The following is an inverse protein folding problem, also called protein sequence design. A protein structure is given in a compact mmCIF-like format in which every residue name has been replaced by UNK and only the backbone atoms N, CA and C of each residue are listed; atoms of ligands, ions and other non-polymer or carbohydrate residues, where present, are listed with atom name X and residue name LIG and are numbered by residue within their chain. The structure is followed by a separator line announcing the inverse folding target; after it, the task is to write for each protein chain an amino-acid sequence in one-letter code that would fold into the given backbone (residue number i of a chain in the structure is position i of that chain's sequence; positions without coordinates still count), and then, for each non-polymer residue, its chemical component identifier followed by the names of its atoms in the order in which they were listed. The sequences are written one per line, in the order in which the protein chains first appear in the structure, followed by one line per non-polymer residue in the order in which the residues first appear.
data_IF_124610112817
#
_entry.id   IF_124610112817
#
_cell.length_a   1.000
_cell.length_b   1.000
_cell.length_c   1.000
_cell.angle_alpha   90.00
_cell.angle_beta   90.00
_cell.angle_gamma   90.00
#
_symmetry.space_group_name_H-M   'P 1'
#
loop_
_entity.id
_entity.type
_entity.pdbx_description
1 polymer ?
#
# COMPACT_ATOMS: atom_id res chain seq x y z
N UNK A 1 14.39 6.05 -5.23
CA UNK A 1 16.03 7.33 -5.26
C UNK A 1 16.20 7.07 -3.77
N UNK A 2 17.26 7.30 -3.24
CA UNK A 2 17.60 7.01 -1.72
C UNK A 2 16.64 8.81 -0.96
N UNK A 3 16.77 9.02 0.18
CA UNK A 3 16.42 10.30 0.53
C UNK A 3 17.29 11.80 0.28
N UNK A 4 18.55 11.12 0.16
CA UNK A 4 19.67 12.20 -0.33
C UNK A 4 19.27 12.52 -1.60
N UNK A 5 19.19 12.50 -2.65
CA UNK A 5 18.27 12.10 -4.14
C UNK A 5 17.48 13.06 -3.83
N UNK A 6 16.03 12.86 -3.49
CA UNK A 6 15.09 13.05 -2.67
C UNK A 6 15.03 14.37 -2.16
N UNK A 7 15.72 14.95 -0.93
CA UNK A 7 16.09 15.93 -0.37
C UNK A 7 16.66 17.05 -1.21
N UNK A 8 17.84 16.85 -2.08
CA UNK A 8 18.50 17.76 -3.36
C UNK A 8 17.40 17.86 -4.21
N UNK A 9 16.73 16.78 -4.41
CA UNK A 9 15.67 17.51 -5.30
C UNK A 9 14.23 18.03 -5.02
N UNK A 10 13.84 18.05 -3.40
CA UNK A 10 13.08 18.85 -2.87
C UNK A 10 13.23 20.47 -2.74
N UNK A 11 15.08 20.57 -2.68
CA UNK A 11 15.82 21.99 -2.35
C UNK A 11 15.39 23.09 -3.92
N UNK A 12 15.31 22.13 -4.87
CA UNK A 12 15.50 22.45 -5.98
C UNK A 12 13.33 22.66 -6.46
N UNK A 13 12.69 22.14 -5.54
CA UNK A 13 11.59 22.74 -6.27
C UNK A 13 10.21 21.51 -6.16
N UNK A 14 11.34 19.90 -6.54
CA UNK A 14 10.88 19.20 -6.39
C UNK A 14 9.35 18.60 -5.49
N UNK A 15 8.39 18.16 -5.35
CA UNK A 15 6.94 16.95 -4.96
C UNK A 15 7.96 15.77 -4.36
N UNK A 16 8.25 15.08 -3.47
CA UNK A 16 8.75 14.02 -3.71
C UNK A 16 7.74 12.69 -2.28
N UNK A 17 7.64 11.43 -2.81
CA UNK A 17 6.87 10.52 -1.67
C UNK A 17 7.48 9.60 -1.75
N UNK A 18 6.92 8.49 -0.56
CA UNK A 18 7.20 6.87 -1.03
C UNK A 18 6.16 6.01 -1.86
N UNK A 19 6.19 5.25 -2.61
CA UNK A 19 5.26 4.87 -3.45
C UNK A 19 3.76 4.41 -3.08
N UNK A 20 3.70 4.03 -1.67
CA UNK A 20 2.18 4.17 -0.82
C UNK A 20 2.10 5.11 0.01
N UNK A 21 2.32 6.29 -0.29
CA UNK A 21 2.16 7.76 0.78
C UNK A 21 1.02 8.55 -0.47
N UNK A 22 -0.01 8.30 0.05
CA UNK A 22 -0.89 9.31 -0.18
C UNK A 22 -0.58 11.00 -0.79
N UNK A 23 0.63 11.68 0.34
CA UNK A 23 0.93 12.83 0.23
C UNK A 23 2.14 13.17 -0.36
N UNK A 24 2.80 14.14 -0.68
CA UNK A 24 4.09 14.34 -1.17
C UNK A 24 4.78 15.35 0.22
N UNK A 25 6.27 15.28 0.40
CA UNK A 25 7.21 16.17 0.92
C UNK A 25 7.89 17.29 -0.20
N UNK A 26 8.32 18.25 0.22
CA UNK A 26 8.82 19.56 -0.41
C UNK A 26 9.34 20.05 0.02
N UNK A 27 10.81 20.93 0.39
CA UNK A 27 11.62 22.24 0.61
C UNK A 27 10.14 23.45 0.61
N UNK A 28 9.87 23.47 1.66
CA UNK A 28 9.43 25.01 2.16
C UNK A 28 10.30 26.27 2.58
N UNK A 29 10.65 27.04 1.58
CA UNK A 29 11.41 27.82 1.31
C UNK A 29 11.26 29.29 2.56
N UNK A 30 10.09 29.35 3.39
CA UNK A 30 9.84 30.59 4.13
C UNK A 30 9.70 29.65 5.28
N UNK A 31 9.50 28.39 5.17
CA UNK A 31 9.52 27.44 6.77
C UNK A 31 11.31 27.23 7.23
N UNK A 32 12.18 27.01 5.85
CA UNK A 32 13.16 26.32 5.77
C UNK A 32 13.08 25.14 6.62
N UNK A 33 12.41 24.43 6.05
CA UNK A 33 12.37 23.20 6.37
C UNK A 33 11.70 21.95 5.38
N UNK A 34 11.51 20.88 5.47
CA UNK A 34 10.86 19.89 4.85
C UNK A 34 9.32 19.97 5.45
N UNK A 35 8.18 20.15 4.63
CA UNK A 35 6.59 20.21 5.00
C UNK A 35 6.42 18.55 3.96
N UNK A 36 5.46 18.35 5.06
CA UNK A 36 4.65 16.88 4.15
C UNK A 36 3.19 17.37 4.18
N UNK A 37 2.97 17.21 2.48
CA UNK A 37 1.54 17.87 1.88
C UNK A 37 0.47 16.31 2.40
N UNK A 38 -0.38 15.89 3.14
CA UNK A 38 -1.14 15.11 3.45
C UNK A 38 -1.88 15.00 2.19
N UNK A 39 -2.94 13.98 1.92
CA UNK A 39 -4.00 13.75 1.31
C UNK A 39 -4.99 14.25 1.12
N UNK A 40 -4.99 15.00 2.59
CA UNK A 40 -6.09 15.76 3.72
C UNK A 40 -5.73 17.24 3.61
N UNK A 41 -4.59 17.45 2.51
CA UNK A 41 -4.85 18.68 2.25
C UNK A 41 -3.75 19.39 3.34
N UNK A 42 -3.34 18.97 4.44
CA UNK A 42 -2.91 19.82 5.32
C UNK A 42 -1.22 19.62 5.38
N UNK A 43 -0.53 20.36 5.56
CA UNK A 43 1.50 20.73 5.68
C UNK A 43 1.59 20.26 7.08
N UNK A 44 2.29 19.57 7.45
CA UNK A 44 2.92 18.92 8.79
C UNK A 44 4.57 19.30 8.30
N UNK A 45 4.99 20.56 9.41
CA UNK A 45 6.19 20.83 9.73
C UNK A 45 7.17 19.33 10.04
N UNK A 46 7.99 18.41 9.66
CA UNK A 46 8.74 17.39 9.53
C UNK A 46 9.48 17.41 10.91
N UNK A 47 9.55 18.24 11.69
CA UNK A 47 9.99 19.34 13.12
C UNK A 47 8.80 18.57 14.37
N UNK A 48 7.67 18.99 13.71
CA UNK A 48 6.22 18.46 14.22
C UNK A 48 5.82 17.25 13.98
N UNK A 49 6.44 15.97 14.02
CA UNK A 49 6.26 14.54 13.36
C UNK A 49 5.72 13.76 14.59
N UNK A 50 4.35 13.27 14.66
CA UNK A 50 3.87 13.01 16.28
C UNK A 50 4.44 11.70 16.12
N UNK A 51 4.85 10.74 15.26
CA UNK A 51 5.38 9.51 14.65
C UNK A 51 6.80 9.51 14.05
N UNK A 52 7.67 9.73 14.99
CA UNK A 52 9.02 10.24 14.96
C UNK A 52 9.66 8.54 14.21
N UNK A 53 9.52 7.44 14.50
CA UNK A 53 9.98 6.19 14.12
C UNK A 53 9.17 5.87 12.53
N UNK A 54 8.06 6.00 12.12
CA UNK A 54 7.12 6.05 10.67
C UNK A 54 8.31 7.20 9.93
N UNK A 55 8.62 8.59 10.50
CA UNK A 55 9.22 9.25 9.80
C UNK A 55 10.44 9.16 9.22
N UNK A 56 11.04 8.63 10.56
CA UNK A 56 12.54 8.52 9.86
C UNK A 56 12.90 6.94 9.45
N UNK A 57 12.23 5.89 9.64
CA UNK A 57 12.22 5.04 8.58
C UNK A 57 11.59 4.72 7.33
N UNK A 58 10.98 6.05 6.86
CA UNK A 58 10.45 6.53 5.65
C UNK A 58 11.98 7.13 5.01
N UNK A 59 12.65 8.40 5.91
CA UNK A 59 13.77 8.97 5.30
C UNK A 59 15.30 7.72 5.09
N UNK A 60 15.13 6.68 5.57
CA UNK A 60 15.40 5.87 5.57
C UNK A 60 15.66 5.22 4.35
N UNK A 61 14.42 5.15 3.57
CA UNK A 61 14.01 4.41 2.61
C UNK A 61 14.93 4.50 1.54
N UNK A 62 14.76 4.27 0.01
CA UNK A 62 15.66 3.79 -1.07
C UNK A 62 14.62 4.06 -2.07
N UNK A 63 13.21 4.51 -1.47
CA UNK A 63 12.08 3.81 -2.94
C UNK A 63 11.11 5.32 -2.94
N UNK A 64 12.10 6.71 -2.71
CA UNK A 64 11.49 7.87 -3.24
C UNK A 64 11.64 7.78 -4.55
N UNK A 65 10.70 8.33 -4.92
CA UNK A 65 9.43 8.34 -6.16
C UNK A 65 9.69 10.14 -6.51
N UNK A 66 9.32 10.83 -7.45
CA UNK A 66 8.82 11.97 -7.70
C UNK A 66 7.11 11.87 -7.61
N UNK A 67 6.75 13.09 -6.99
CA UNK A 67 5.29 13.27 -7.18
C UNK A 67 4.76 13.99 -7.82
N UNK A 68 3.43 13.96 -8.57
CA UNK A 68 2.86 14.24 -9.79
C UNK A 68 1.46 14.18 -9.62
N UNK A 69 0.76 14.74 -10.91
CA UNK A 69 -0.55 14.09 -11.08
C UNK A 69 -1.11 13.15 -11.32
N UNK A 70 -0.10 12.16 -11.20
CA UNK A 70 -0.80 10.63 -12.17
C UNK A 70 -0.76 9.96 -10.86
N UNK A 71 0.59 9.92 -10.10
CA UNK A 71 1.00 9.05 -8.83
C UNK A 71 0.78 9.44 -7.47
N UNK A 72 0.00 10.83 -7.51
CA UNK A 72 -0.51 11.52 -6.04
C UNK A 72 -1.60 12.17 -6.06
N UNK A 73 -2.15 10.80 -4.96
CA UNK A 73 -3.56 11.10 -4.67
C UNK A 73 -4.09 12.87 -4.21
N UNK A 74 -3.13 13.40 -3.55
CA UNK A 74 -3.11 14.69 -3.38
C UNK A 74 -2.47 15.96 -4.26
N UNK A 75 -2.46 15.49 -5.29
CA UNK A 75 -2.07 16.38 -6.90
C UNK A 75 -3.52 15.87 -7.82
N UNK A 76 -4.34 14.79 -7.30
CA UNK A 76 -5.49 14.57 -7.97
C UNK A 76 -4.91 13.07 -8.85
N UNK A 77 -4.03 12.68 -8.70
CA UNK A 77 -3.24 11.24 -8.98
C UNK A 77 -4.24 9.89 -8.23
N UNK A 78 -3.79 8.61 -8.80
CA UNK A 78 -3.88 7.81 -8.07
C UNK A 78 -2.49 7.05 -7.62
N UNK A 79 -3.00 6.28 -6.16
CA UNK A 79 -1.78 5.62 -5.74
C UNK A 79 -1.58 4.25 -6.70
N UNK A 80 -0.68 4.29 -7.69
CA UNK A 80 -0.50 2.97 -7.54
C UNK A 80 1.16 2.82 -6.98
N UNK A 81 1.39 1.11 -7.27
CA UNK A 81 2.27 0.86 -6.41
C UNK A 81 3.07 -0.58 -7.25
N UNK A 82 4.02 -0.99 -6.69
CA UNK A 82 4.60 -2.20 -7.59
C UNK A 82 3.96 -3.90 -6.52
N UNK A 83 4.12 -4.83 -6.85
CA UNK A 83 3.53 -6.14 -5.75
C UNK A 83 4.77 -6.01 -5.01
N UNK A 84 5.78 -5.79 -4.63
CA UNK A 84 6.60 -5.71 -4.07
C UNK A 84 6.22 -4.65 -2.70
N UNK A 85 5.81 -3.14 -3.07
CA UNK A 85 5.24 -2.52 -2.15
C UNK A 85 3.90 -2.78 -1.55
N UNK A 86 2.89 -3.86 -2.33
CA UNK A 86 1.51 -4.30 -2.52
C UNK A 86 1.68 -5.36 -0.88
N UNK A 87 2.99 -6.36 -1.65
CA UNK A 87 3.05 -7.36 0.07
C UNK A 87 3.61 -6.90 1.31
N UNK A 88 4.23 -5.77 1.11
CA UNK A 88 4.55 -4.53 2.14
C UNK A 88 4.01 -4.02 2.60
N UNK A 89 2.32 -3.96 2.24
CA UNK A 89 1.28 -3.39 2.42
C UNK A 89 0.22 -3.88 3.71
N UNK A 90 0.48 -5.45 2.60
CA UNK A 90 -0.12 -6.70 2.98
C UNK A 90 0.51 -6.85 4.81
N UNK A 91 1.41 -7.25 4.77
CA UNK A 91 2.60 -6.96 6.06
C UNK A 91 2.09 -6.44 7.20
N UNK A 92 1.51 -5.00 6.73
CA UNK A 92 1.05 -4.28 7.21
C UNK A 92 -0.11 -4.00 7.52
N UNK A 93 -0.91 -5.07 7.16
CA UNK A 93 -2.51 -5.44 7.86
C UNK A 93 -3.34 -4.45 6.69
N UNK A 94 -2.81 -4.16 5.73
CA UNK A 94 -3.69 -3.29 4.38
C UNK A 94 -3.65 -4.34 3.39
N UNK A 95 -5.40 -3.57 3.09
CA UNK A 95 -5.83 -4.30 1.84
C UNK A 95 -5.09 -3.75 0.99
N UNK A 96 -4.95 -4.60 -0.40
CA UNK A 96 -4.52 -3.94 -1.69
C UNK A 96 -5.38 -5.04 -2.38
N UNK A 97 -5.28 -4.32 -4.12
CA UNK A 97 -5.63 -5.32 -5.16
C UNK A 97 -5.12 -4.40 -6.01
N UNK A 98 -5.41 -5.42 -7.27
CA UNK A 98 -4.80 -5.01 -8.81
C UNK A 98 -6.06 -4.45 -9.36
N UNK A 99 -5.58 -3.24 -10.27
CA UNK A 99 -7.01 -2.40 -11.16
C UNK A 99 -7.32 -3.38 -11.50
N UNK A 100 -6.96 -4.47 -12.34
CA UNK A 100 -7.43 -5.22 -13.15
C UNK A 100 -8.65 -6.71 -12.27
N UNK A 101 -8.25 -6.48 -11.01
CA UNK A 101 -9.62 -7.53 -10.27
C UNK A 101 -10.35 -6.81 -9.85
N UNK A 102 -11.58 -7.24 -9.77
CA UNK A 102 -13.20 -6.95 -9.86
C UNK A 102 -12.40 -5.81 -8.11
N UNK A 103 -13.72 -4.64 -7.68
CA UNK A 103 -13.47 -4.42 -6.74
C UNK A 103 -13.59 -4.60 -5.59
N UNK A 104 -14.21 -5.48 -5.28
CA UNK A 104 -14.90 -6.44 -4.22
C UNK A 104 -13.70 -7.39 -3.67
N UNK A 105 -12.63 -7.64 -4.90
CA UNK A 105 -11.89 -8.35 -4.95
C UNK A 105 -10.21 -7.97 -4.36
N UNK A 106 -9.41 -8.46 -2.91
CA UNK A 106 -8.47 -8.06 -2.56
C UNK A 106 -7.66 -8.64 -2.12
N UNK A 107 -6.59 -8.41 -1.26
CA UNK A 107 -5.59 -9.40 -0.80
C UNK A 107 -5.36 -8.44 0.72
N UNK A 108 -5.37 -9.75 1.61
CA UNK A 108 -5.57 -9.47 3.22
C UNK A 108 -4.70 -10.21 3.19
N UNK A 109 -3.94 -9.77 5.09
CA UNK A 109 -3.35 -11.06 5.49
C UNK A 109 -4.62 -11.19 6.58
N UNK A 110 -4.86 -12.88 7.05
CA UNK A 110 -6.32 -13.53 7.64
C UNK A 110 -5.13 -14.27 8.24
N UNK A 111 -5.88 -14.44 9.58
CA UNK A 111 -5.74 -16.17 10.40
C UNK A 111 -7.06 -16.64 10.08
N UNK A 112 -6.87 -17.99 8.69
CA UNK A 112 -8.00 -18.33 8.85
C UNK A 112 -7.49 -20.00 9.00
N UNK A 113 -8.55 -20.82 9.24
CA UNK A 113 -8.60 -22.41 8.95
C UNK A 113 -9.07 -22.59 7.80
N UNK A 114 -8.31 -22.61 6.71
CA UNK A 114 -8.88 -23.02 5.10
C UNK A 114 -9.10 -24.20 5.43
N UNK A 115 -10.61 -24.68 4.97
CA UNK A 115 -11.07 -26.23 4.22
C UNK A 115 -10.88 -26.36 2.97
N UNK A 116 -10.60 -27.46 2.22
CA UNK A 116 -10.82 -27.91 0.83
C UNK A 116 -12.29 -28.20 0.70
N UNK A 117 -12.97 -28.12 -0.19
CA UNK A 117 -14.36 -28.83 -0.39
C UNK A 117 -13.87 -28.95 -1.90
N UNK A 118 -13.84 -30.71 -2.12
CA UNK A 118 -13.74 -30.93 -3.32
C UNK A 118 -15.37 -32.51 -3.71
N UNK A 119 -15.62 -31.81 -4.37
CA UNK A 119 -16.73 -32.19 -4.59
C UNK A 119 -17.77 -32.13 -3.55
N UNK A 120 -18.22 -31.27 -2.87
CA UNK A 120 -19.30 -30.71 -1.75
C UNK A 120 -18.92 -31.75 -0.28
N UNK A 121 -18.12 -32.73 -0.66
CA UNK A 121 -18.13 -32.59 0.57
C UNK A 121 -16.22 -32.17 1.34
N UNK A 122 -16.59 -31.63 2.70
CA UNK A 122 -16.17 -31.12 3.30
C UNK A 122 -14.86 -31.85 3.73
N UNK A 123 -13.20 -32.03 2.94
CA UNK A 123 -12.55 -32.40 3.30
C UNK A 123 -11.70 -31.54 3.45
N UNK A 124 -10.37 -31.90 4.48
CA UNK A 124 -9.47 -31.65 5.08
C UNK A 124 -9.04 -30.05 5.51
N UNK A 125 -9.07 -29.56 6.75
CA UNK A 125 -8.91 -28.61 7.37
C UNK A 125 -7.09 -28.25 7.52
N UNK A 126 -6.63 -26.97 6.49
CA UNK A 126 -5.42 -26.45 6.65
C UNK A 126 -5.62 -25.64 7.78
N UNK A 127 -5.33 -26.37 9.08
CA UNK A 127 -5.12 -25.31 10.02
C UNK A 127 -3.64 -24.76 10.17
N UNK A 128 -3.68 -23.30 9.36
CA UNK A 128 -2.47 -22.76 9.83
C UNK A 128 -2.81 -22.23 10.93
N UNK A 129 -2.12 -22.49 11.93
CA UNK A 129 -1.87 -21.67 13.24
C UNK A 129 -1.18 -19.90 13.30
N UNK A 130 -0.52 -19.69 11.68
CA UNK A 130 -0.03 -18.84 11.06
C UNK A 130 -1.18 -17.56 10.39
N UNK A 131 -0.75 -16.59 10.04
CA UNK A 131 -0.94 -15.59 8.84
C UNK A 131 -0.90 -16.25 7.79
N UNK A 132 -1.72 -15.92 6.94
CA UNK A 132 -1.57 -16.40 5.59
C UNK A 132 -1.88 -14.92 4.70
N UNK A 133 -1.44 -14.92 3.62
CA UNK A 133 -2.36 -13.94 2.76
C UNK A 133 -3.26 -14.77 1.91
N UNK A 134 -4.13 -13.46 1.34
CA UNK A 134 -5.53 -14.52 1.42
C UNK A 134 -6.01 -13.18 0.14
N UNK A 135 -6.18 -14.17 -1.43
CA UNK A 135 -7.50 -13.56 -2.23
C UNK A 135 -9.04 -13.52 -1.65
N UNK A 136 -9.72 -12.40 -1.12
CA UNK A 136 -10.78 -12.43 -0.50
C UNK A 136 -11.68 -11.46 -1.81
N UNK A 137 -13.22 -11.91 -1.63
CA UNK A 137 -13.86 -11.25 -2.23
C UNK A 137 -15.23 -11.09 -1.22
N UNK A 138 -15.37 -9.96 -0.70
CA UNK A 138 -16.77 -9.23 -0.14
C UNK A 138 -18.01 -9.66 -0.98
N UNK A 139 -18.79 -10.41 -0.43
CA UNK A 139 -19.99 -10.56 -1.02
C UNK A 139 -21.10 -9.40 -0.34
N UNK A 140 -22.05 -8.83 -0.72
CA UNK A 140 -23.21 -8.23 -0.16
C UNK A 140 -24.27 -9.41 0.17
N UNK A 141 -24.11 -10.63 -0.14
CA UNK A 141 -25.54 -11.49 -0.18
C UNK A 141 -25.00 -12.76 0.97
N UNK A 142 -23.64 -12.95 1.65
CA UNK A 142 -23.32 -13.86 2.25
C UNK A 142 -22.62 -13.45 3.55
N UNK A 143 -22.94 -13.10 4.77
CA UNK A 143 -22.42 -12.66 5.41
C UNK A 143 -21.74 -13.82 6.58
N UNK A 144 -21.59 -14.81 5.95
CA UNK A 144 -21.43 -15.89 6.41
C UNK A 144 -20.39 -16.94 5.69
N UNK A 145 -19.54 -16.17 4.52
CA UNK A 145 -18.82 -17.16 3.25
C UNK A 145 -18.18 -16.28 2.79
N UNK A 146 -17.19 -15.34 3.12
CA UNK A 146 -16.34 -14.56 2.22
C UNK A 146 -15.41 -15.52 1.60
N UNK A 147 -15.89 -15.57 0.25
CA UNK A 147 -15.20 -16.51 -0.61
C UNK A 147 -13.60 -16.07 -0.81
N UNK A 148 -12.88 -16.59 -0.52
CA UNK A 148 -11.60 -16.84 0.12
C UNK A 148 -10.63 -18.19 -0.08
N UNK A 149 -9.59 -17.43 -0.76
CA UNK A 149 -8.15 -18.56 -0.98
C UNK A 149 -7.01 -17.96 -0.63
N UNK A 150 -6.15 -19.26 -0.55
CA UNK A 150 -4.93 -18.96 -0.44
C UNK A 150 -4.07 -17.70 -1.67
N UNK A 151 -3.66 -16.92 -1.30
CA UNK A 151 -3.18 -16.28 -2.39
C UNK A 151 -1.66 -16.73 -3.11
N UNK A 152 -1.93 -17.50 -4.53
CA UNK A 152 -0.74 -17.60 -5.34
C UNK A 152 0.18 -16.71 -6.27
N UNK A 153 0.68 -15.59 -5.93
CA UNK A 153 1.19 -14.78 -7.09
C UNK A 153 1.49 -15.20 -8.39
N UNK A 154 0.97 -14.87 -9.62
CA UNK A 154 1.19 -15.06 -11.19
C UNK A 154 2.74 -14.36 -11.28
N UNK A 155 3.04 -14.67 -12.29
CA UNK A 155 4.49 -13.77 -12.53
C UNK A 155 3.76 -12.25 -13.49
N UNK A 156 2.38 -12.40 -13.84
CA UNK A 156 1.86 -11.23 -13.97
C UNK A 156 1.60 -10.32 -13.00
N UNK A 157 1.05 -11.00 -11.73
CA UNK A 157 0.86 -10.24 -10.38
C UNK A 157 2.47 -9.69 -10.09
N UNK A 158 3.52 -10.30 -9.87
CA UNK A 158 4.75 -9.83 -9.65
C UNK A 158 5.53 -8.87 -10.27
N UNK A 159 5.00 -9.10 -11.44
CA UNK A 159 5.76 -7.71 -12.76
C UNK A 159 4.66 -6.36 -12.79
N UNK A 160 3.45 -6.51 -11.91
CA UNK A 160 2.74 -5.51 -12.00
C UNK A 160 3.01 -4.20 -11.41
N UNK A 161 2.70 -3.03 -11.64
CA UNK A 161 2.97 -1.95 -10.77
C UNK A 161 1.26 -0.70 -10.61
N UNK A 162 0.56 -1.94 -11.12
CA UNK A 162 -1.20 -1.32 -11.16
C UNK A 162 -1.72 -1.99 -9.81
N UNK A 163 -0.66 -2.01 -8.19
CA UNK A 163 -1.43 -2.35 -7.43
C UNK A 163 -2.15 -0.70 -6.53
N UNK A 164 -2.95 -1.22 -6.17
CA UNK A 164 -3.42 -0.08 -5.42
C UNK A 164 -4.04 -0.71 -3.97
N UNK A 165 -4.60 0.65 -2.97
CA UNK A 165 -4.78 0.18 -1.69
C UNK A 165 -6.43 -0.28 -2.41
N UNK A 166 -7.06 -1.74 -1.54
CA UNK A 166 -8.47 -1.70 -1.17
C UNK A 166 -8.88 -0.56 -0.27
N UNK A 167 -10.12 -0.59 -0.05
CA UNK A 167 -11.13 -0.08 0.98
C UNK A 167 -11.76 -1.13 1.96
#
# INVERSE_FOLDING_TARGET
MTFKEAFEAMKHGAKVKLPSWSGYWFWCIPAQSILMHTKDGKDIDIRSTECVDYTFTNICSNEWIFANGTNCPALGGMNTFSFHEAMKQVKNKKRVRRLTFESDTFLQLARATFGACLDGKREDRFDSKEYSIIKACESEKDSYYTKCEQYVPTQTDMLAEDWVFAE
#
